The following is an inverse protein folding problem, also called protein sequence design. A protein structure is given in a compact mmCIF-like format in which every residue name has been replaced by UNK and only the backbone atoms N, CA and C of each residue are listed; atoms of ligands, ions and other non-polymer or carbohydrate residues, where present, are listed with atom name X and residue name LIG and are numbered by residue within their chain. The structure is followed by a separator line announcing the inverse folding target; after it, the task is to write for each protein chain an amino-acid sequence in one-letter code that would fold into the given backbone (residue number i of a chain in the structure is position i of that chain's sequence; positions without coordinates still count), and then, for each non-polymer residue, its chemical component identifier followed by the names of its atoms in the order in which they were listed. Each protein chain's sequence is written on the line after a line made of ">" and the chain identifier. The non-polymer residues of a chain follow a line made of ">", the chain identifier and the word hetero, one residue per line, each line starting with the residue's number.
data_IF_553180666816
#
_entry.id   IF_553180666816
#
_cell.length_a   1.000
_cell.length_b   1.000
_cell.length_c   1.000
_cell.angle_alpha   90.00
_cell.angle_beta   90.00
_cell.angle_gamma   90.00
#
_symmetry.space_group_name_H-M   'P 1'
#
loop_
_entity.id
_entity.type
_entity.pdbx_description
1 polymer ?
#
# COMPACT_ATOMS: atom_id res chain seq x y z
N UNK A 1 -21.19 43.23 -17.82
CA UNK A 1 -22.17 41.89 -17.93
C UNK A 1 -21.78 40.43 -18.34
N UNK A 2 -22.23 39.54 -18.03
CA UNK A 2 -22.40 38.17 -18.59
C UNK A 2 -21.48 37.53 -18.93
N UNK A 3 -21.04 36.50 -18.79
CA UNK A 3 -20.10 35.35 -19.31
C UNK A 3 -20.75 34.33 -20.08
N UNK A 4 -19.43 33.46 -20.76
CA UNK A 4 -19.44 31.94 -20.55
C UNK A 4 -19.13 31.13 -21.80
N UNK A 5 -18.21 30.31 -21.96
CA UNK A 5 -18.14 29.05 -22.47
C UNK A 5 -17.94 29.08 -23.95
N UNK A 6 -16.90 28.39 -24.27
CA UNK A 6 -16.34 27.22 -24.84
C UNK A 6 -15.40 26.73 -24.95
N UNK A 7 -15.03 25.61 -24.43
CA UNK A 7 -14.40 24.51 -24.72
C UNK A 7 -13.25 24.62 -24.92
N UNK A 8 -12.20 24.71 -24.19
CA UNK A 8 -10.94 23.89 -24.48
C UNK A 8 -10.57 22.72 -23.60
N UNK A 9 -11.07 21.10 -24.64
CA UNK A 9 -10.59 20.09 -24.24
C UNK A 9 -8.96 19.93 -23.51
N UNK A 10 -8.79 20.25 -22.14
CA UNK A 10 -7.96 19.34 -21.68
C UNK A 10 -7.93 17.73 -21.81
N UNK A 11 -7.59 17.07 -22.41
CA UNK A 11 -7.20 15.94 -22.77
C UNK A 11 -5.67 16.06 -22.01
N UNK A 12 -5.37 15.29 -21.09
CA UNK A 12 -4.34 14.59 -20.71
C UNK A 12 -3.98 14.93 -19.19
N UNK A 13 -4.63 13.69 -18.34
CA UNK A 13 -3.86 13.36 -17.20
C UNK A 13 -5.40 12.65 -16.36
N UNK A 14 -5.49 11.59 -17.26
CA UNK A 14 -6.02 10.16 -16.70
C UNK A 14 -5.24 9.07 -16.73
N UNK A 15 -4.07 9.02 -16.26
CA UNK A 15 -2.73 8.01 -15.80
C UNK A 15 -2.13 8.72 -13.98
N UNK A 16 -2.41 7.80 -13.36
CA UNK A 16 -1.80 8.51 -12.11
C UNK A 16 -2.74 9.72 -11.17
N UNK A 17 -3.67 9.09 -9.80
CA UNK A 17 -3.71 9.59 -8.76
C UNK A 17 -4.50 9.19 -8.09
N UNK A 18 -5.58 7.55 -8.00
CA UNK A 18 -6.08 7.31 -7.56
C UNK A 18 -5.28 6.80 -5.87
N UNK A 19 -5.04 8.09 -4.90
CA UNK A 19 -4.77 8.17 -3.32
C UNK A 19 -4.66 9.38 -3.13
N UNK A 20 -5.81 10.14 -3.83
CA UNK A 20 -6.26 11.41 -3.19
C UNK A 20 -6.53 11.06 -1.77
N UNK A 21 -5.78 11.00 -0.54
CA UNK A 21 -5.80 10.84 0.68
C UNK A 21 -5.40 9.30 1.48
N UNK A 22 -4.43 8.95 2.12
CA UNK A 22 -4.31 7.77 2.89
C UNK A 22 -5.37 7.58 3.45
N UNK A 23 -6.06 6.55 4.11
CA UNK A 23 -7.01 6.24 4.41
C UNK A 23 -6.99 6.14 5.92
N UNK A 24 -6.95 7.23 6.34
CA UNK A 24 -6.80 7.57 7.87
C UNK A 24 -6.48 6.11 8.72
N UNK A 25 -7.87 4.86 8.77
CA UNK A 25 -7.45 3.96 9.17
C UNK A 25 -6.53 2.85 8.74
N UNK A 26 -6.35 3.20 7.54
CA UNK A 26 -4.94 2.40 7.06
C UNK A 26 -3.43 3.01 7.16
N UNK A 27 -3.54 3.81 7.58
CA UNK A 27 -1.92 4.60 7.90
C UNK A 27 -1.83 4.61 9.67
N UNK A 28 -3.21 4.54 10.30
CA UNK A 28 -3.02 4.34 12.21
C UNK A 28 -2.73 2.59 11.83
N UNK A 29 -3.00 1.50 11.61
CA UNK A 29 -2.89 0.33 11.06
C UNK A 29 -1.46 0.09 10.94
N UNK A 30 -1.08 0.92 10.04
CA UNK A 30 0.25 0.56 9.54
C UNK A 30 1.41 1.04 10.21
N UNK A 31 1.07 2.25 11.32
CA UNK A 31 1.80 2.78 12.06
C UNK A 31 2.18 1.84 13.36
N UNK A 32 0.68 1.12 13.44
CA UNK A 32 0.58 0.44 14.95
C UNK A 32 1.48 -1.22 14.71
N UNK A 33 1.15 -1.56 12.78
CA UNK A 33 2.05 -2.60 12.65
C UNK A 33 3.26 -2.45 12.94
N UNK A 34 3.70 -1.53 12.68
CA UNK A 34 5.30 -1.28 12.78
C UNK A 34 6.18 -1.06 13.98
N UNK A 35 5.14 -0.80 15.33
CA UNK A 35 5.28 -1.22 16.58
C UNK A 35 5.00 -2.27 17.05
N UNK A 36 4.07 -3.12 16.57
CA UNK A 36 4.36 -4.53 16.63
C UNK A 36 5.47 -5.19 16.27
N UNK A 37 5.95 -5.09 14.68
CA UNK A 37 6.87 -5.89 14.42
C UNK A 37 8.53 -5.22 15.15
N UNK A 38 8.67 -4.03 15.41
CA UNK A 38 9.63 -3.63 16.40
C UNK A 38 9.96 -4.34 17.41
N UNK A 39 8.62 -4.55 18.44
CA UNK A 39 8.87 -4.89 19.63
C UNK A 39 8.83 -6.42 19.44
N UNK A 40 8.65 -7.09 18.45
CA UNK A 40 8.83 -8.56 17.93
C UNK A 40 10.41 -8.96 17.47
N UNK A 41 11.18 -7.33 17.22
CA UNK A 41 12.62 -7.49 16.71
C UNK A 41 13.15 -7.18 15.44
N UNK A 42 11.78 -6.79 14.80
CA UNK A 42 11.87 -7.07 13.28
C UNK A 42 13.09 -5.23 13.45
N UNK A 43 13.86 -4.80 12.08
CA UNK A 43 13.50 -3.54 11.26
C UNK A 43 12.77 -3.10 10.51
N UNK A 44 12.57 -2.34 11.14
CA UNK A 44 10.95 -1.81 9.61
C UNK A 44 11.15 -0.75 9.30
N UNK A 45 10.50 -0.44 7.55
CA UNK A 45 10.31 0.37 6.59
C UNK A 45 8.98 1.00 6.71
N UNK A 46 8.68 1.81 6.76
CA UNK A 46 7.13 2.53 6.17
C UNK A 46 7.31 2.97 4.99
N UNK A 47 6.26 2.99 3.97
CA UNK A 47 6.71 3.72 3.27
C UNK A 47 7.85 3.40 1.75
N UNK A 48 8.44 2.43 2.06
CA UNK A 48 9.54 2.06 1.42
C UNK A 48 9.56 2.53 0.19
N UNK A 49 10.46 3.52 0.05
CA UNK A 49 11.01 3.88 -1.50
C UNK A 49 11.39 2.32 -2.33
N UNK A 50 11.21 2.88 -4.06
CA UNK A 50 11.21 1.79 -4.89
C UNK A 50 12.57 1.29 -4.84
N UNK A 51 13.35 2.21 -4.41
CA UNK A 51 14.67 1.88 -4.54
C UNK A 51 15.97 1.10 -3.27
N UNK A 52 14.47 0.93 -2.38
CA UNK A 52 14.87 -0.09 -0.97
C UNK A 52 14.15 -1.63 -1.43
N UNK A 53 13.42 -1.25 -2.58
CA UNK A 53 12.87 -3.29 -2.84
C UNK A 53 13.76 -3.82 -3.72
N UNK A 54 13.69 -5.08 -3.62
CA UNK A 54 14.23 -5.55 -5.03
C UNK A 54 13.69 -4.97 -6.05
N UNK A 55 14.14 -5.49 -7.66
CA UNK A 55 13.67 -5.06 -8.59
C UNK A 55 12.27 -5.48 -9.24
N UNK A 56 12.05 -6.97 -8.64
CA UNK A 56 10.57 -7.71 -8.88
C UNK A 56 9.38 -6.63 -7.94
N UNK A 57 9.84 -5.85 -7.07
CA UNK A 57 8.85 -5.31 -6.39
C UNK A 57 8.98 -4.03 -6.28
N UNK A 58 9.76 -3.10 -7.26
CA UNK A 58 10.06 -1.71 -7.00
C UNK A 58 8.73 -0.93 -7.75
N UNK A 59 8.11 -1.92 -8.42
CA UNK A 59 6.84 -1.32 -9.60
C UNK A 59 5.56 -1.00 -8.51
N UNK A 60 5.79 -1.83 -7.24
CA UNK A 60 4.34 -1.89 -5.99
C UNK A 60 4.26 -0.96 -4.90
N UNK A 61 3.22 -0.52 -4.63
CA UNK A 61 3.37 0.43 -3.63
C UNK A 61 3.26 -0.37 -2.23
N UNK A 62 3.78 -1.01 -1.52
CA UNK A 62 3.86 -1.37 -0.08
C UNK A 62 3.84 0.05 0.65
N UNK A 63 3.19 -1.04 2.08
CA UNK A 63 3.20 0.17 2.90
C UNK A 63 4.29 -0.02 4.18
N UNK A 64 4.64 -1.26 4.39
CA UNK A 64 5.39 -1.44 5.07
C UNK A 64 6.27 -3.06 5.12
N UNK A 65 7.63 -2.80 5.13
CA UNK A 65 8.69 -3.64 4.87
C UNK A 65 8.80 -4.24 6.27
N UNK A 66 8.96 -5.34 7.17
CA UNK A 66 9.94 -5.64 8.41
C UNK A 66 10.77 -6.75 8.03
N UNK A 67 11.90 -6.70 8.75
CA UNK A 67 13.24 -7.80 8.36
C UNK A 67 13.44 -7.83 9.91
N UNK A 68 13.63 -9.31 9.67
CA UNK A 68 14.40 -10.43 11.27
C UNK A 68 15.64 -11.50 10.31
N UNK A 69 16.60 -11.10 10.30
CA UNK A 69 17.44 -11.99 10.05
C UNK A 69 17.80 -12.37 8.11
N UNK A 70 17.17 -13.28 8.08
CA UNK A 70 16.85 -13.96 6.37
C UNK A 70 15.16 -13.57 6.60
N UNK A 71 14.63 -13.08 7.41
CA UNK A 71 12.97 -13.38 7.01
C UNK A 71 12.78 -11.38 6.44
N UNK A 72 12.02 -11.26 5.83
CA UNK A 72 11.71 -10.30 5.29
C UNK A 72 9.95 -10.56 5.09
N UNK A 73 8.93 -9.38 5.39
CA UNK A 73 7.88 -9.27 5.49
C UNK A 73 7.52 -8.17 4.53
N UNK A 74 6.60 -8.20 3.45
CA UNK A 74 6.26 -7.52 2.76
C UNK A 74 4.67 -7.07 3.24
N UNK A 75 4.17 -5.95 3.51
CA UNK A 75 2.63 -5.45 3.77
C UNK A 75 1.69 -4.51 3.11
N UNK A 76 0.58 -4.70 2.80
CA UNK A 76 -0.09 -4.25 2.56
C UNK A 76 -1.55 -4.32 3.16
N UNK A 77 -1.26 -2.55 3.75
CA UNK A 77 -2.96 -2.84 4.42
C UNK A 77 -3.97 -1.90 4.02
N UNK A 78 -4.93 -2.29 3.68
CA UNK A 78 -6.46 -1.82 3.07
C UNK A 78 -8.04 -1.53 3.81
N UNK A 79 -8.56 -1.34 3.63
CA UNK A 79 -10.09 -1.12 3.97
C UNK A 79 -10.51 -1.85 3.62
N UNK A 80 -12.09 -2.71 3.62
CA UNK A 80 -12.80 -3.53 2.97
C UNK A 80 -13.11 -2.61 1.68
N UNK A 81 -13.38 -1.36 2.02
CA UNK A 81 -13.73 -0.43 0.63
C UNK A 81 -12.72 -0.37 -0.24
N UNK A 82 -11.43 -0.17 0.19
CA UNK A 82 -9.93 0.09 -0.74
C UNK A 82 -10.18 -1.39 -1.23
N UNK A 83 -10.39 -2.36 -0.90
CA UNK A 83 -9.85 -3.96 -1.22
C UNK A 83 -10.70 -3.68 -2.70
N UNK A 84 -11.79 -3.27 -2.75
CA UNK A 84 -12.78 -3.88 -3.89
C UNK A 84 -13.06 -3.15 -5.10
N UNK A 85 -12.29 -1.72 -4.88
CA UNK A 85 -12.02 -0.68 -5.86
C UNK A 85 -11.03 -0.82 -6.68
N UNK A 86 -10.24 -1.78 -6.69
CA UNK A 86 -9.11 -2.01 -7.71
C UNK A 86 -8.13 -3.05 -7.61
N UNK A 87 -7.81 -2.92 -5.68
CA UNK A 87 -6.65 -3.44 -5.43
C UNK A 87 -6.64 -4.79 -4.87
N UNK A 88 -7.06 -6.20 -5.66
CA UNK A 88 -6.98 -7.39 -5.82
C UNK A 88 -6.77 -7.62 -6.44
N UNK A 89 -5.91 -7.40 -7.66
CA UNK A 89 -5.79 -7.39 -8.63
C UNK A 89 -3.68 -7.07 -8.91
N UNK A 90 -4.04 -6.34 -8.30
CA UNK A 90 -2.25 -5.99 -7.48
C UNK A 90 -1.41 -6.55 -7.04
N UNK A 91 -2.95 -7.01 -5.53
CA UNK A 91 -2.17 -7.80 -4.31
C UNK A 91 -1.70 -8.96 -4.59
N UNK A 92 -2.41 -9.60 -5.59
CA UNK A 92 -2.17 -10.99 -6.24
C UNK A 92 -1.06 -10.69 -6.94
N UNK A 93 -0.68 -10.38 -7.72
CA UNK A 93 1.03 -9.85 -8.25
C UNK A 93 1.90 -9.93 -7.72
N UNK A 94 1.29 -8.93 -6.34
CA UNK A 94 2.55 -9.08 -5.42
C UNK A 94 2.88 -10.18 -4.91
N UNK A 95 2.00 -10.74 -4.46
CA UNK A 95 1.96 -12.25 -3.79
C UNK A 95 2.67 -12.97 -4.79
N UNK A 96 2.32 -13.14 -5.74
CA UNK A 96 3.19 -14.04 -7.16
C UNK A 96 4.40 -13.34 -7.23
N UNK A 97 4.91 -12.47 -7.07
CA UNK A 97 6.07 -11.74 -6.95
C UNK A 97 7.19 -11.78 -5.54
N UNK A 98 6.42 -11.52 -4.69
CA UNK A 98 7.22 -11.83 -3.45
C UNK A 98 7.40 -13.34 -2.90
N UNK A 99 6.45 -14.59 -3.83
CA UNK A 99 6.82 -15.72 -3.39
C UNK A 99 8.26 -16.49 -3.81
N UNK A 100 8.76 -15.54 -5.14
CA UNK A 100 9.92 -16.08 -5.96
C UNK A 100 10.94 -15.60 -5.43
N UNK A 101 10.82 -14.81 -4.16
CA UNK A 101 11.88 -14.36 -3.34
C UNK A 101 12.13 -15.09 -2.33
N UNK A 102 13.20 -16.04 -2.16
CA UNK A 102 13.96 -16.74 -1.36
C UNK A 102 13.92 -15.78 0.54
N UNK A 103 12.70 -16.06 1.34
CA UNK A 103 13.06 -16.02 2.80
C UNK A 103 11.91 -14.16 3.11
N UNK A 104 11.36 -14.20 1.71
CA UNK A 104 10.28 -12.80 1.75
C UNK A 104 8.82 -13.68 2.03
N UNK A 105 7.96 -12.95 2.49
CA UNK A 105 6.53 -13.43 2.80
C UNK A 105 5.67 -12.03 2.64
N UNK A 106 4.21 -12.52 2.01
CA UNK A 106 3.20 -11.32 1.80
C UNK A 106 2.45 -11.82 2.59
N UNK A 107 1.92 -10.03 3.22
CA UNK A 107 1.25 -10.05 4.58
C UNK A 107 -0.08 -8.59 3.64
N UNK A 108 -1.41 -9.60 3.35
CA UNK A 108 -2.86 -8.77 3.23
C UNK A 108 -3.30 -7.86 4.77
N UNK A 109 -3.28 -7.08 5.60
CA UNK A 109 -3.67 -6.75 6.47
C UNK A 109 -4.99 -6.04 6.07
N UNK A 110 -6.26 -6.84 6.35
CA UNK A 110 -7.37 -5.73 6.40
C UNK A 110 -8.18 -5.23 7.63
N UNK A 111 -8.33 -3.66 7.53
CA UNK A 111 -8.79 -3.58 8.94
C UNK A 111 -10.01 -2.59 8.27
N UNK A 112 -10.96 -1.75 9.57
CA UNK A 112 -12.32 -1.30 9.35
C UNK A 112 -12.30 -0.60 10.99
N UNK A 113 -13.13 0.44 10.67
CA UNK A 113 -13.67 0.92 11.64
C UNK A 113 -14.34 0.07 12.68
N UNK A 114 -14.30 0.19 13.33
CA UNK A 114 -15.23 -0.24 14.58
C UNK A 114 -16.25 0.53 14.56
N UNK A 115 -17.50 0.30 14.42
CA UNK A 115 -18.62 1.23 14.95
C UNK A 115 -18.71 0.66 16.09
N UNK A 116 -18.78 1.93 16.94
CA UNK A 116 -18.88 1.70 18.51
C UNK A 116 -20.51 1.39 18.42
N UNK A 117 -20.43 0.65 18.94
CA UNK A 117 -22.11 0.39 19.53
C UNK A 117 -22.34 0.91 20.63
#
# INVERSE_FOLDING_TARGET
>A
MGINNSLFSNSYSHAMSYREHPNRLEDKRVRKLAQEYTQKGYVVSIYPSADCLPPTLANYSLDLIATNGTKVIATSVRTRENLSLNGNKDLLRISESVEKIPGWEFELVVTNSRKRS
#
